data_IF_927519640447
#
_entry.id   IF_927519640447
#
_cell.length_a   1.000
_cell.length_b   1.000
_cell.length_c   1.000
_cell.angle_alpha   90.00
_cell.angle_beta   90.00
_cell.angle_gamma   90.00
#
_symmetry.space_group_name_H-M   'P 1'
#
loop_
_entity.id
_entity.type
_entity.pdbx_description
1 polymer ?
#
# COMPACT_ATOMS: atom_id res chain seq x y z
N UNK A 1 0.87 12.90 -7.72
CA UNK A 1 1.37 12.79 -6.05
C UNK A 1 2.75 13.39 -5.85
N UNK A 2 3.15 14.30 -5.41
CA UNK A 2 4.51 15.18 -4.86
C UNK A 2 5.05 15.85 -3.72
N UNK A 3 5.97 15.10 -3.43
CA UNK A 3 6.62 15.60 -1.71
C UNK A 3 7.62 16.96 -1.93
N UNK A 4 7.24 18.14 -1.55
CA UNK A 4 7.95 19.24 -1.06
C UNK A 4 8.34 19.84 -0.15
N UNK A 5 10.09 19.55 0.07
CA UNK A 5 10.30 19.76 1.74
C UNK A 5 9.89 19.40 2.96
N UNK A 6 9.42 17.60 2.56
CA UNK A 6 8.81 17.28 3.90
C UNK A 6 9.67 16.82 5.12
N UNK A 7 9.24 17.45 6.45
CA UNK A 7 10.05 17.00 7.45
C UNK A 7 9.33 17.45 8.77
N UNK A 8 9.47 15.84 9.43
CA UNK A 8 8.54 15.21 10.27
C UNK A 8 9.55 14.98 11.56
N UNK A 9 9.06 16.05 12.81
CA UNK A 9 9.63 15.60 14.45
C UNK A 9 8.46 14.90 15.35
N UNK A 10 9.08 14.15 16.20
CA UNK A 10 9.00 13.83 17.44
C UNK A 10 9.25 13.94 18.61
N UNK A 11 8.38 15.90 19.18
CA UNK A 11 9.58 16.04 19.96
C UNK A 11 10.87 16.76 19.04
N UNK A 12 12.04 16.37 20.23
CA UNK A 12 13.74 17.17 19.12
C UNK A 12 13.80 16.10 18.46
N UNK A 13 12.97 14.83 18.24
CA UNK A 13 13.71 13.65 16.99
C UNK A 13 13.18 13.78 15.72
N UNK A 14 14.39 14.25 14.89
CA UNK A 14 14.17 14.63 13.36
C UNK A 14 13.83 13.28 12.85
N UNK A 15 12.54 12.74 12.46
CA UNK A 15 12.28 11.55 11.70
C UNK A 15 12.18 11.37 10.16
N UNK A 16 12.06 12.57 9.65
CA UNK A 16 12.12 12.88 8.15
C UNK A 16 12.44 14.16 8.30
N UNK A 17 13.83 14.50 6.89
CA UNK A 17 14.31 15.92 7.30
C UNK A 17 14.61 16.07 6.04
N UNK A 18 13.80 16.92 5.33
CA UNK A 18 13.63 17.55 3.77
C UNK A 18 13.77 17.04 3.45
N UNK A 19 13.00 15.91 3.18
CA UNK A 19 12.54 14.93 1.89
C UNK A 19 11.91 15.50 0.67
N UNK A 20 12.14 15.56 -0.58
CA UNK A 20 11.30 15.61 -2.09
C UNK A 20 11.41 14.25 -2.62
N UNK A 21 9.70 14.12 -3.01
CA UNK A 21 9.66 12.78 -3.95
C UNK A 21 8.65 13.28 -5.03
N UNK A 22 8.86 12.57 -6.14
CA UNK A 22 7.46 12.20 -7.15
C UNK A 22 7.98 10.97 -7.92
N UNK A 23 7.18 10.64 -8.31
CA UNK A 23 6.82 8.98 -9.13
C UNK A 23 7.33 9.51 -10.26
N UNK A 24 8.01 10.28 -10.94
CA UNK A 24 8.20 10.82 -12.10
C UNK A 24 7.56 10.04 -13.43
N UNK A 25 8.39 8.84 -13.91
CA UNK A 25 7.45 8.36 -15.21
C UNK A 25 7.47 6.77 -14.35
N UNK A 26 8.32 6.30 -13.20
CA UNK A 26 7.67 5.48 -12.93
C UNK A 26 6.41 4.92 -12.20
N UNK A 27 5.92 3.82 -12.85
CA UNK A 27 4.31 3.46 -11.77
C UNK A 27 4.91 2.49 -10.49
N UNK A 28 6.27 2.06 -10.25
CA UNK A 28 6.64 0.96 -8.89
C UNK A 28 7.57 1.55 -8.38
N UNK A 29 7.46 2.38 -7.47
CA UNK A 29 8.59 2.81 -6.98
C UNK A 29 8.76 2.50 -5.32
N UNK A 30 10.33 1.63 -5.29
CA UNK A 30 10.50 0.82 -3.81
C UNK A 30 10.98 1.44 -2.74
N UNK A 31 10.82 1.74 -1.72
CA UNK A 31 10.96 2.08 -0.94
C UNK A 31 11.73 1.57 0.33
N UNK A 32 13.50 1.72 0.14
CA UNK A 32 14.13 0.79 0.84
C UNK A 32 15.03 1.64 2.52
N UNK A 33 14.90 0.79 3.40
CA UNK A 33 15.92 1.11 4.61
C UNK A 33 15.55 0.84 5.76
N UNK A 34 16.51 0.59 6.39
CA UNK A 34 16.29 0.10 7.51
C UNK A 34 14.96 0.43 8.76
N UNK A 35 15.13 -0.81 9.67
CA UNK A 35 13.96 -0.75 10.49
C UNK A 35 14.23 0.57 11.31
N UNK A 36 12.91 0.95 11.66
CA UNK A 36 12.85 2.51 12.46
C UNK A 36 13.30 3.82 11.76
N UNK A 37 13.74 3.93 10.30
CA UNK A 37 14.75 4.78 9.67
C UNK A 37 13.47 5.89 9.39
N UNK A 38 12.23 5.73 9.22
CA UNK A 38 11.14 6.65 8.86
C UNK A 38 10.61 6.03 7.51
N UNK A 39 10.48 4.72 7.23
CA UNK A 39 9.84 4.62 5.98
C UNK A 39 7.87 4.54 5.81
N UNK A 40 7.76 4.28 7.47
CA UNK A 40 6.35 3.98 8.06
C UNK A 40 6.26 5.20 7.99
N UNK A 41 6.27 6.25 8.88
CA UNK A 41 6.40 7.45 9.00
C UNK A 41 6.10 8.77 7.58
N UNK A 42 7.14 8.19 6.77
CA UNK A 42 7.20 9.14 5.39
C UNK A 42 5.42 8.74 4.64
N UNK A 43 5.60 7.31 4.56
CA UNK A 43 3.91 6.76 4.06
C UNK A 43 2.74 7.09 4.88
N UNK A 44 2.45 7.41 6.22
CA UNK A 44 1.54 8.05 6.95
C UNK A 44 1.75 9.38 6.28
N UNK A 45 2.23 10.21 5.89
CA UNK A 45 2.54 11.89 5.31
C UNK A 45 1.84 11.81 4.28
N UNK A 46 2.03 10.34 3.27
CA UNK A 46 1.85 10.54 2.22
C UNK A 46 0.43 10.38 1.74
N UNK A 47 0.01 9.56 2.85
CA UNK A 47 -1.71 9.18 2.73
C UNK A 47 -2.41 10.17 3.93
N UNK A 48 -1.73 11.10 4.39
CA UNK A 48 -2.72 12.18 5.40
C UNK A 48 -2.62 11.37 6.35
N UNK A 49 -2.59 10.45 6.95
CA UNK A 49 -2.86 10.00 8.41
C UNK A 49 -1.90 10.89 9.16
N UNK A 50 -0.52 11.47 9.25
CA UNK A 50 -0.10 12.07 10.10
C UNK A 50 0.15 13.58 8.87
N UNK A 51 -0.70 14.59 9.51
CA UNK A 51 -1.31 16.22 9.35
C UNK A 51 -0.12 16.97 9.50
N UNK A 52 0.52 16.64 10.96
CA UNK A 52 1.79 17.96 11.68
C UNK A 52 3.04 17.51 11.42
N UNK A 53 3.29 18.02 9.90
CA UNK A 53 4.93 18.39 9.38
C UNK A 53 4.97 19.27 8.29
N UNK A 54 6.10 19.42 8.64
CA UNK A 54 6.52 20.73 7.52
C UNK A 54 7.23 20.17 6.30
N UNK A 55 6.36 21.43 5.03
CA UNK A 55 6.09 21.04 3.91
C UNK A 55 5.07 20.72 2.97
N UNK A 56 5.03 20.17 1.82
CA UNK A 56 3.73 20.25 1.45
C UNK A 56 4.09 18.92 0.15
N UNK A 57 2.37 18.19 1.04
CA UNK A 57 2.02 16.99 -0.21
C UNK A 57 1.61 17.62 -1.55
N UNK A 58 1.68 17.68 -2.51
CA UNK A 58 0.89 17.77 -3.22
C UNK A 58 0.34 16.43 -4.18
N UNK A 59 -1.09 16.87 -4.13
CA UNK A 59 -2.22 15.95 -4.49
C UNK A 59 -3.43 16.41 -5.40
N UNK A 60 -4.00 16.06 -6.41
CA UNK A 60 -4.97 16.39 -6.51
C UNK A 60 -6.17 16.23 -5.94
N UNK A 61 -7.36 16.56 -6.10
CA UNK A 61 -8.58 16.92 -5.08
C UNK A 61 -9.08 15.21 -5.68
N UNK A 62 -9.38 15.20 -6.98
CA UNK A 62 -9.52 13.65 -7.78
C UNK A 62 -8.90 12.88 -7.65
N UNK A 63 -7.42 12.81 -6.95
CA UNK A 63 -6.84 11.35 -6.83
C UNK A 63 -7.02 11.00 -5.44
N UNK A 64 -7.40 9.41 -5.47
CA UNK A 64 -7.29 9.01 -4.53
C UNK A 64 -6.16 7.98 -3.76
N UNK A 65 -5.86 8.26 -2.80
CA UNK A 65 -4.68 7.46 -2.30
C UNK A 65 -5.37 5.79 -1.69
N UNK A 66 -4.95 4.55 -2.37
CA UNK A 66 -5.21 3.39 -1.24
C UNK A 66 -4.37 3.06 -0.39
N UNK A 67 -4.00 2.44 0.45
CA UNK A 67 -2.97 2.40 1.52
C UNK A 67 -2.88 0.94 1.97
N UNK A 68 -1.56 0.10 2.38
CA UNK A 68 -2.04 -0.87 3.33
C UNK A 68 -0.45 -0.61 4.13
N UNK A 69 -0.71 0.00 5.43
CA UNK A 69 0.19 0.60 6.53
C UNK A 69 -0.51 -0.18 7.79
N UNK A 70 1.02 -1.17 8.04
CA UNK A 70 0.63 -2.04 9.42
C UNK A 70 -0.25 -3.52 8.82
N UNK A 71 -0.75 -3.63 9.94
CA UNK A 71 -1.82 -4.98 9.75
C UNK A 71 -3.33 -4.05 9.94
N UNK A 72 -4.09 -4.33 8.50
CA UNK A 72 -5.54 -3.95 8.53
C UNK A 72 -6.27 -4.76 9.30
N UNK A 73 -7.20 -3.69 10.30
CA UNK A 73 -8.19 -4.28 11.03
C UNK A 73 -9.36 -5.05 9.95
N UNK A 74 -9.54 -6.02 9.86
CA UNK A 74 -9.80 -6.75 8.89
C UNK A 74 -10.99 -7.28 10.14
N UNK A 75 -12.57 -7.26 9.55
CA UNK A 75 -13.50 -7.96 10.61
C UNK A 75 -13.52 -9.74 10.64
N UNK A 76 -12.95 -10.06 11.63
CA UNK A 76 -12.41 -11.31 11.45
C UNK A 76 -13.65 -12.54 11.04
N UNK A 77 -14.72 -11.99 11.70
CA UNK A 77 -15.77 -12.85 11.95
C UNK A 77 -17.34 -12.90 11.38
N UNK A 78 -16.40 -11.76 10.05
CA UNK A 78 -17.19 -12.06 8.89
C UNK A 78 -16.32 -12.11 7.64
N UNK A 79 -17.18 -12.74 6.55
CA UNK A 79 -16.23 -12.73 5.06
C UNK A 79 -15.72 -12.01 4.49
N UNK A 80 -14.54 -12.16 3.71
CA UNK A 80 -13.45 -11.47 2.97
C UNK A 80 -14.73 -10.47 2.37
N UNK A 81 -15.67 -11.32 1.47
CA UNK A 81 -16.26 -10.55 0.65
C UNK A 81 -17.24 -9.16 1.59
N UNK A 82 -17.65 -9.67 2.57
CA UNK A 82 -17.85 -8.71 3.55
C UNK A 82 -17.19 -7.24 3.78
N UNK A 83 -15.98 -7.84 3.79
CA UNK A 83 -14.98 -6.65 4.13
C UNK A 83 -14.66 -5.92 2.81
N UNK A 84 -14.24 -6.40 2.05
CA UNK A 84 -14.59 -5.59 0.90
C UNK A 84 -15.80 -4.71 0.59
N UNK A 85 -17.08 -4.98 0.18
CA UNK A 85 -18.23 -4.37 0.38
C UNK A 85 -18.18 -2.85 1.21
N UNK A 86 -17.96 -3.23 2.88
CA UNK A 86 -17.67 -2.27 3.74
C UNK A 86 -16.95 -1.36 3.90
N UNK A 87 -15.52 -1.94 3.18
CA UNK A 87 -14.52 -0.97 3.02
C UNK A 87 -14.43 0.14 1.46
N UNK A 88 -15.17 -0.71 0.71
CA UNK A 88 -15.57 0.45 -0.45
C UNK A 88 -16.64 1.31 0.29
N UNK A 89 -18.25 1.38 0.63
CA UNK A 89 -18.77 2.00 0.98
C UNK A 89 -17.73 3.27 2.15
N UNK A 90 -17.21 2.91 3.20
CA UNK A 90 -16.41 3.61 3.81
C UNK A 90 -15.70 4.75 3.37
N UNK A 91 -14.84 4.25 2.10
CA UNK A 91 -13.96 4.87 1.35
C UNK A 91 -15.28 5.73 0.31
N UNK A 92 -15.74 5.63 0.34
CA UNK A 92 -17.47 6.33 -0.09
C UNK A 92 -17.16 6.26 -1.88
N UNK A 93 -16.55 5.32 -2.07
CA UNK A 93 -17.34 5.03 -3.80
C UNK A 93 -17.84 4.11 -4.11
N UNK A 94 -18.86 3.50 -3.09
CA UNK A 94 -19.83 1.95 -2.75
C UNK A 94 -19.16 1.14 -3.71
N UNK A 95 -19.90 0.08 -3.48
CA UNK A 95 -19.21 -1.28 -4.07
C UNK A 95 -19.27 -1.29 -5.73
N UNK A 96 -18.21 -1.63 -6.11
CA UNK A 96 -18.05 -1.68 -7.42
C UNK A 96 -17.89 -3.42 -7.77
N UNK A 97 -19.54 -4.59 -8.20
CA UNK A 97 -18.83 -5.68 -8.21
C UNK A 97 -18.01 -6.02 -9.23
N UNK A 98 -18.23 -4.97 -10.51
CA UNK A 98 -16.94 -5.71 -11.63
C UNK A 98 -15.48 -5.53 -11.45
N UNK A 99 -15.36 -4.29 -10.80
CA UNK A 99 -14.42 -3.75 -10.67
C UNK A 99 -13.90 -5.10 -9.14
N UNK A 100 -14.68 -5.05 -8.44
CA UNK A 100 -14.14 -5.73 -7.29
C UNK A 100 -14.25 -7.75 -7.58
N UNK A 101 -14.92 -8.00 -8.35
CA UNK A 101 -14.64 -9.50 -8.71
C UNK A 101 -13.17 -9.32 -9.59
N UNK A 102 -12.97 -8.48 -10.59
CA UNK A 102 -11.58 -8.62 -11.17
C UNK A 102 -10.44 -8.54 -10.55
N UNK A 103 -10.73 -8.10 -9.14
CA UNK A 103 -9.54 -7.86 -8.30
C UNK A 103 -9.95 -9.29 -7.16
N UNK A 104 -10.79 -9.61 -6.71
CA UNK A 104 -10.99 -11.04 -6.20
C UNK A 104 -10.27 -12.28 -7.24
N UNK A 105 -10.17 -11.70 -8.46
CA UNK A 105 -10.24 -13.33 -9.64
C UNK A 105 -8.15 -13.09 -9.32
N UNK A 106 -7.87 -11.50 -9.58
CA UNK A 106 -6.34 -11.30 -9.72
C UNK A 106 -5.58 -12.10 -8.28
N UNK A 107 -6.15 -11.87 -7.58
CA UNK A 107 -5.73 -12.34 -6.02
C UNK A 107 -5.77 -14.01 -6.15
N UNK A 108 -6.78 -14.58 -6.84
CA UNK A 108 -7.26 -15.89 -6.78
C UNK A 108 -7.89 -16.10 -5.41
N UNK A 109 -8.48 -14.99 -5.10
CA UNK A 109 -9.55 -15.38 -3.83
C UNK A 109 -10.53 -15.80 -3.67
N UNK A 110 -11.45 -16.18 -5.04
CA UNK A 110 -12.53 -17.07 -5.46
C UNK A 110 -13.28 -18.39 -4.42
N UNK A 111 -11.91 -19.25 -4.12
CA UNK A 111 -12.28 -20.31 -3.14
C UNK A 111 -13.02 -19.93 -1.85
N UNK A 112 -12.27 -18.76 -1.40
CA UNK A 112 -12.61 -18.10 -0.33
C UNK A 112 -12.89 -17.20 0.67
N UNK A 113 -13.48 -16.50 -0.68
CA UNK A 113 -13.56 -14.53 -0.16
C UNK A 113 -15.26 -14.97 0.58
N UNK A 114 -16.02 -15.73 0.64
CA UNK A 114 -17.02 -16.16 1.21
C UNK A 114 -17.33 -16.55 2.91
N UNK A 115 -15.86 -17.28 3.03
CA UNK A 115 -15.48 -18.09 4.10
C UNK A 115 -15.34 -16.35 5.17
N UNK A 116 -15.59 -17.13 6.58
CA UNK A 116 -14.76 -15.63 7.70
C UNK A 116 -13.47 -15.76 7.77
N UNK A 117 -12.99 -14.42 7.78
CA UNK A 117 -11.43 -14.19 7.39
C UNK A 117 -10.79 -15.11 9.05
N UNK A 118 -11.48 -15.02 10.43
CA UNK A 118 -10.93 -15.93 11.25
C UNK A 118 -10.13 -17.55 10.67
N UNK A 119 -10.88 -17.63 9.38
CA UNK A 119 -10.59 -19.31 9.05
C UNK A 119 -9.06 -18.93 7.78
N UNK A 120 -8.86 -17.62 8.01
CA UNK A 120 -7.41 -17.24 6.37
C UNK A 120 -6.46 -17.56 7.27
N UNK A 121 -5.70 -18.11 6.04
CA UNK A 121 -4.20 -18.32 6.83
C UNK A 121 -3.59 -16.82 6.49
N UNK A 122 -2.10 -16.16 7.07
CA UNK A 122 -1.90 -15.49 7.10
C UNK A 122 -2.03 -14.51 5.43
N UNK A 123 -1.53 -15.62 4.65
CA UNK A 123 -1.20 -14.83 3.33
C UNK A 123 -2.91 -14.62 2.58
N UNK A 124 -3.44 -15.20 2.96
CA UNK A 124 -5.06 -15.12 2.48
C UNK A 124 -5.19 -13.80 2.98
N UNK A 125 -5.12 -13.68 4.34
CA UNK A 125 -5.17 -11.82 5.13
C UNK A 125 -4.51 -11.13 4.30
N UNK A 126 -3.57 -10.95 3.97
CA UNK A 126 -2.76 -10.19 3.14
C UNK A 126 -3.10 -10.05 1.78
N UNK A 127 -3.41 -10.91 1.46
CA UNK A 127 -4.07 -10.75 -0.07
C UNK A 127 -5.63 -9.99 -0.01
N UNK A 128 -6.11 -10.22 1.07
CA UNK A 128 -7.62 -9.26 1.27
C UNK A 128 -7.00 -7.74 1.84
N UNK A 129 -6.51 -8.00 2.31
CA UNK A 129 -5.83 -6.26 3.18
C UNK A 129 -5.61 -5.35 1.76
N UNK A 130 -5.08 -6.00 0.81
CA UNK A 130 -4.05 -5.16 -0.01
C UNK A 130 -5.73 -5.23 -1.41
N UNK A 131 -6.39 -6.04 -1.59
CA UNK A 131 -7.69 -5.70 -2.19
C UNK A 131 -8.81 -4.95 -1.40
N UNK A 132 -8.52 -4.71 0.21
CA UNK A 132 -9.61 -3.46 0.37
C UNK A 132 -8.91 -2.37 0.07
N UNK A 133 -7.42 -2.02 0.12
CA UNK A 133 -6.71 -0.65 -0.20
C UNK A 133 -7.05 -0.28 -1.70
N UNK A 134 -7.48 -1.43 -2.46
CA UNK A 134 -7.97 -1.19 -3.88
C UNK A 134 -9.35 -0.22 -4.16
N UNK A 135 -10.15 -0.98 -2.76
CA UNK A 135 -11.84 -0.28 -3.17
C UNK A 135 -11.87 1.09 -3.50
N UNK A 136 -10.96 2.00 -3.35
CA UNK A 136 -11.54 3.32 -3.45
C UNK A 136 -10.76 3.42 -4.96
N UNK A 137 -10.26 2.64 -5.67
CA UNK A 137 -9.95 3.03 -7.04
C UNK A 137 -8.97 3.84 -6.63
N UNK A 138 -7.89 3.77 -6.43
CA UNK A 138 -6.26 4.45 -5.85
C UNK A 138 -6.27 5.07 -7.37
N UNK A 139 -5.52 6.22 -7.46
CA UNK A 139 -4.37 6.39 -8.73
C UNK A 139 -3.20 6.68 -7.42
N UNK A 140 -2.71 6.08 -6.56
CA UNK A 140 -1.90 6.10 -5.61
C UNK A 140 -1.82 4.47 -4.81
N UNK A 141 -1.17 4.10 -4.78
CA UNK A 141 -1.15 2.97 -3.92
C UNK A 141 -0.12 3.08 -3.02
N UNK A 142 -0.06 2.96 -1.58
CA UNK A 142 1.11 2.77 -0.84
C UNK A 142 1.16 1.53 0.19
N UNK A 143 1.72 0.81 -0.32
CA UNK A 143 1.85 -0.80 0.36
C UNK A 143 3.25 -0.69 1.28
N UNK A 144 3.09 -0.46 2.51
CA UNK A 144 4.45 -1.11 3.71
C UNK A 144 4.76 -2.57 3.81
N UNK A 145 5.47 -2.89 3.92
CA UNK A 145 5.69 -4.62 3.86
C UNK A 145 5.10 -5.33 3.61
N UNK A 146 4.42 -4.97 2.45
CA UNK A 146 3.37 -6.09 1.83
C UNK A 146 3.30 -7.81 2.08
N UNK A 147 4.67 -8.03 2.19
CA UNK A 147 4.97 -9.87 1.72
C UNK A 147 5.13 -10.06 3.09
N UNK A 148 4.78 -9.05 3.64
CA UNK A 148 5.71 -9.70 5.68
C UNK A 148 4.75 -10.74 6.02
N UNK A 149 6.14 -11.65 6.17
CA UNK A 149 4.92 -13.45 6.89
C UNK A 149 4.59 -14.05 6.05
N UNK A 150 4.43 -13.99 4.73
CA UNK A 150 4.23 -14.68 3.85
C UNK A 150 5.58 -16.01 3.00
N UNK A 151 5.11 -17.20 2.64
CA UNK A 151 6.29 -17.73 2.52
C UNK A 151 6.60 -17.53 0.91
N UNK A 152 8.02 -18.00 0.06
CA UNK A 152 8.57 -17.27 -0.41
C UNK A 152 7.86 -17.90 -1.75
N UNK A 153 7.19 -18.09 -1.97
CA UNK A 153 6.13 -18.18 -3.62
C UNK A 153 4.91 -17.90 -3.11
N UNK A 154 4.22 -17.96 -1.71
CA UNK A 154 3.31 -16.58 -1.75
C UNK A 154 3.87 -15.18 -2.29
N UNK A 155 4.77 -14.60 -1.65
CA UNK A 155 5.29 -13.64 -2.16
C UNK A 155 5.39 -13.31 -3.49
N UNK A 156 5.56 -13.95 -3.81
CA UNK A 156 6.57 -13.85 -5.57
C UNK A 156 4.88 -13.75 -6.24
N UNK A 157 4.33 -14.75 -5.92
CA UNK A 157 2.67 -14.61 -6.30
C UNK A 157 1.65 -13.39 -6.05
N UNK A 158 1.99 -12.88 -5.05
CA UNK A 158 1.30 -11.09 -4.72
C UNK A 158 2.09 -10.40 -5.35
N UNK A 159 2.94 -10.35 -5.14
CA UNK A 159 4.05 -9.47 -5.76
C UNK A 159 3.62 -8.95 -7.71
N UNK A 160 3.90 -9.99 -8.34
CA UNK A 160 3.79 -10.29 -9.67
C UNK A 160 2.05 -10.09 -9.87
N UNK A 161 1.23 -10.56 -8.85
CA UNK A 161 0.04 -9.60 -9.08
C UNK A 161 -0.53 -8.11 -8.92
N UNK A 162 -0.02 -7.80 -8.01
CA UNK A 162 0.37 -6.08 -7.86
C UNK A 162 0.64 -5.66 -9.41
N UNK A 163 1.99 -6.20 -9.64
CA UNK A 163 2.35 -5.44 -11.02
C UNK A 163 1.91 -5.63 -12.19
N UNK A 164 0.57 -6.68 -12.28
CA UNK A 164 -0.11 -6.95 -13.29
C UNK A 164 -1.87 -6.00 -13.08
N UNK A 165 -1.83 -5.69 -12.06
CA UNK A 165 -2.89 -4.50 -11.10
C UNK A 165 -2.61 -3.22 -11.72
N UNK A 166 -1.39 -2.71 -11.23
CA UNK A 166 -0.23 -1.45 -11.97
C UNK A 166 -0.61 -1.07 -12.79
N UNK A 167 -0.44 -1.67 -14.11
CA UNK A 167 -0.40 -1.48 -15.62
C UNK A 167 -1.85 -1.82 -15.75
N UNK A 168 -2.84 -2.44 -15.66
CA UNK A 168 -3.91 -3.06 -16.24
C UNK A 168 -5.16 -1.60 -15.50
N UNK A 169 -4.85 -0.90 -14.46
CA UNK A 169 -5.78 0.34 -13.20
C UNK A 169 -5.09 1.60 -13.32
N UNK A 170 -3.84 1.34 -14.49
CA UNK A 170 -3.45 2.76 -14.57
C UNK A 170 -2.87 3.56 -13.37
N UNK A 171 -2.10 2.53 -12.07
CA UNK A 171 -2.01 3.59 -11.16
C UNK A 171 -0.06 3.15 -11.02
N UNK A 172 0.02 4.27 -9.54
CA UNK A 172 1.41 4.17 -9.24
C UNK A 172 1.66 3.89 -7.70
N UNK A 173 2.71 2.88 -7.69
CA UNK A 173 2.75 2.69 -6.28
C UNK A 173 4.09 2.37 -5.75
N UNK A 174 3.90 3.15 -4.15
CA UNK A 174 4.93 3.26 -3.66
C UNK A 174 4.81 2.21 -2.20
N UNK A 175 5.71 1.24 -2.78
CA UNK A 175 5.99 -0.08 -1.80
C UNK A 175 7.69 -0.37 -1.22
N UNK A 176 7.30 -0.48 0.17
CA UNK A 176 8.18 -0.76 0.86
C UNK A 176 8.56 -2.40 0.96
N UNK A 177 9.91 -2.68 1.25
CA UNK A 177 10.63 -3.99 1.69
C UNK A 177 11.35 -3.73 2.51
N UNK A 178 11.76 -5.00 3.14
CA UNK A 178 13.24 -5.01 3.64
C UNK A 178 14.14 -6.01 3.07
N UNK A 179 13.50 -7.10 2.25
CA UNK A 179 14.06 -7.75 1.28
C UNK A 179 14.10 -6.98 -0.07
N UNK A 180 15.24 -6.80 -0.81
CA UNK A 180 16.07 -5.94 -2.04
C UNK A 180 15.15 -7.40 -3.45
N UNK A 181 15.27 -8.51 -3.27
CA UNK A 181 14.33 -9.45 -3.85
C UNK A 181 13.06 -9.16 -4.40
N UNK A 182 12.64 -8.56 -3.37
CA UNK A 182 11.04 -8.04 -3.46
C UNK A 182 11.39 -6.83 -4.82
N UNK A 183 11.86 -5.95 -4.40
CA UNK A 183 11.97 -4.70 -5.14
C UNK A 183 12.35 -5.05 -6.44
N UNK A 184 13.39 -5.87 -6.48
CA UNK A 184 14.40 -5.77 -8.28
C UNK A 184 13.17 -6.75 -8.62
N UNK A 185 12.39 -7.27 -8.19
CA UNK A 185 11.27 -7.97 -8.73
C UNK A 185 10.14 -7.56 -9.84
N UNK A 186 9.76 -6.67 -9.01
CA UNK A 186 8.91 -4.89 -9.60
C UNK A 186 8.76 -4.11 -9.77
N UNK A 187 9.88 -3.17 -9.10
CA UNK A 187 10.09 -2.09 -9.04
C UNK A 187 10.78 -1.31 -10.28
N UNK A 188 10.21 0.00 -10.97
CA UNK A 188 10.80 0.34 -11.93
C UNK A 188 12.22 0.89 -11.50
N UNK A 189 12.02 1.88 -10.52
CA UNK A 189 12.76 2.41 -9.28
C UNK A 189 13.09 2.22 -7.78
N UNK A 190 14.10 2.36 -7.16
CA UNK A 190 14.11 2.84 -5.85
C UNK A 190 14.72 3.59 -5.29
N UNK A 191 14.10 3.68 -3.89
CA UNK A 191 14.35 5.05 -3.28
C UNK A 191 15.23 4.53 -1.90
N UNK A 192 16.44 5.25 -1.31
CA UNK A 192 16.60 4.41 -0.10
C UNK A 192 16.55 6.04 0.75
N UNK A 193 16.07 5.28 2.00
CA UNK A 193 15.62 6.18 3.33
C UNK A 193 16.94 6.06 4.05
N UNK A 194 17.50 7.16 4.75
CA UNK A 194 18.88 6.99 5.58
C UNK A 194 19.05 8.04 5.97
N UNK A 195 18.97 7.81 7.46
CA UNK A 195 19.08 9.15 8.00
C UNK A 195 17.94 9.86 8.69
N UNK A 196 16.45 9.86 7.82
CA UNK A 196 15.91 10.05 7.36
C UNK A 196 15.84 11.36 6.35
N UNK A 197 16.24 11.13 5.42
CA UNK A 197 16.44 11.64 4.21
C UNK A 197 17.07 10.34 3.12
N UNK A 198 16.64 11.15 1.62
CA UNK A 198 16.75 9.69 0.35
C UNK A 198 18.31 9.93 0.08
#
# INVERSE_FOLDING_TARGET
>A
MKLEHITKKYGQNTVIDDINFDFGNSQIVGLIGKNGVGKTTLMKVMNGNIINYQGKVDLSKDENVGYLIEHPKLYDNKSGLYNLKLFAQVLGKGFDKEYSDHIIDAFGMRPYIKKKVKKYSMGMKQKLAIAVSLMNKPKYLILDEPTNGMDPDGSIDVLKTIQSLVKQLEMKILISSHKLEDIELICDRAVFLRDGNF
#
